data_IF_418249376944
#
_entry.id   IF_418249376944
#
_cell.length_a   1.000
_cell.length_b   1.000
_cell.length_c   1.000
_cell.angle_alpha   90.00
_cell.angle_beta   90.00
_cell.angle_gamma   90.00
#
_symmetry.space_group_name_H-M   'P 1'
#
loop_
_entity.id
_entity.type
_entity.pdbx_description
1 polymer ?
#
# COMPACT_ATOMS: atom_id res chain seq x y z
N UNK A 1 -52.26 -42.63 41.83
CA UNK A 1 -50.68 -42.35 41.28
C UNK A 1 -50.70 -41.13 40.00
N UNK A 2 -50.67 -40.10 40.50
CA UNK A 2 -51.00 -38.94 39.41
C UNK A 2 -49.75 -38.46 38.94
N UNK A 3 -48.95 -39.09 37.49
CA UNK A 3 -47.66 -38.36 37.20
C UNK A 3 -47.66 -37.22 36.80
N UNK A 4 -47.02 -36.38 37.44
CA UNK A 4 -46.72 -34.98 36.80
C UNK A 4 -45.80 -34.85 35.85
N UNK A 5 -46.04 -34.83 34.52
CA UNK A 5 -45.27 -34.16 33.20
C UNK A 5 -44.26 -32.88 33.93
N UNK A 6 -43.27 -32.98 34.04
CA UNK A 6 -42.52 -31.33 33.94
C UNK A 6 -41.88 -31.72 32.67
N UNK A 7 -42.47 -29.87 31.88
CA UNK A 7 -42.01 -29.73 30.68
C UNK A 7 -40.82 -28.67 30.91
N UNK A 8 -39.32 -29.14 30.25
CA UNK A 8 -39.00 -28.25 30.03
C UNK A 8 -38.56 -27.11 28.91
N UNK A 9 -38.56 -26.02 29.52
CA UNK A 9 -38.30 -24.93 28.41
C UNK A 9 -37.31 -24.15 28.19
N UNK A 10 -36.69 -24.96 27.35
CA UNK A 10 -35.20 -25.04 26.77
C UNK A 10 -35.38 -23.30 26.17
N UNK A 11 -34.88 -22.28 27.22
CA UNK A 11 -34.70 -21.08 26.50
C UNK A 11 -33.34 -21.25 25.75
N UNK A 12 -33.39 -20.68 24.22
CA UNK A 12 -32.25 -20.74 23.66
C UNK A 12 -32.10 -19.15 23.75
N UNK A 13 -30.69 -19.01 24.59
CA UNK A 13 -30.24 -17.79 24.33
C UNK A 13 -29.39 -17.54 23.00
N UNK A 14 -30.18 -16.74 22.25
CA UNK A 14 -29.90 -16.33 21.11
C UNK A 14 -28.74 -14.69 21.62
N UNK A 15 -27.48 -15.13 21.69
CA UNK A 15 -26.47 -14.43 21.76
C UNK A 15 -26.31 -13.31 20.44
N UNK A 16 -27.43 -12.65 21.32
CA UNK A 16 -26.83 -11.04 19.89
C UNK A 16 -25.57 -10.57 20.22
N UNK A 17 -24.59 -10.90 18.49
CA UNK A 17 -23.51 -10.17 18.82
C UNK A 17 -23.87 -9.11 18.47
N UNK A 18 -23.62 -7.75 19.75
CA UNK A 18 -23.42 -6.56 19.45
C UNK A 18 -22.80 -6.10 17.85
N UNK A 19 -23.62 -5.59 16.50
CA UNK A 19 -22.95 -5.97 15.74
C UNK A 19 -22.46 -4.05 16.31
N UNK A 20 -21.17 -4.20 15.78
CA UNK A 20 -20.56 -2.43 15.68
C UNK A 20 -21.16 -1.62 14.77
N UNK A 21 -21.91 -1.35 15.42
CA UNK A 21 -23.07 0.03 14.77
C UNK A 21 -21.58 1.24 14.49
N UNK A 22 -21.48 1.70 13.26
CA UNK A 22 -20.69 2.51 12.77
C UNK A 22 -21.35 3.80 13.03
N UNK A 23 -20.84 5.21 13.41
CA UNK A 23 -21.42 6.69 13.11
C UNK A 23 -21.79 6.82 11.92
N UNK A 24 -22.89 7.30 11.44
CA UNK A 24 -24.18 7.63 9.58
C UNK A 24 -22.64 8.39 9.34
N UNK A 25 -21.36 8.89 9.89
CA UNK A 25 -20.16 9.81 9.17
C UNK A 25 -19.87 8.66 8.22
N UNK A 26 -19.23 7.21 8.72
CA UNK A 26 -18.80 6.20 8.57
C UNK A 26 -18.98 5.96 7.20
N UNK A 27 -20.74 5.64 6.52
CA UNK A 27 -21.10 5.85 5.28
C UNK A 27 -20.10 5.76 4.10
N UNK A 28 -19.82 6.94 4.25
CA UNK A 28 -18.29 7.03 3.29
C UNK A 28 -17.08 7.17 4.05
N UNK A 29 -16.58 6.10 3.07
CA UNK A 29 -14.60 6.15 3.69
C UNK A 29 -13.82 6.90 2.57
N UNK A 30 -12.69 7.49 3.30
CA UNK A 30 -12.39 8.48 2.13
C UNK A 30 -10.75 8.41 2.09
N UNK A 31 -10.27 7.62 1.18
CA UNK A 31 -9.01 6.88 0.57
C UNK A 31 -7.84 7.91 0.55
N UNK A 32 -6.77 8.09 0.42
CA UNK A 32 -5.85 8.41 -0.15
C UNK A 32 -5.06 7.73 -0.97
N UNK A 33 -4.86 8.47 -1.96
CA UNK A 33 -3.87 7.29 -3.02
C UNK A 33 -2.55 8.29 -3.55
N UNK A 34 -1.65 7.86 -3.65
CA UNK A 34 -0.74 9.09 -4.11
C UNK A 34 0.08 8.47 -5.40
N UNK A 35 -0.43 8.10 -6.02
CA UNK A 35 -0.13 7.78 -7.82
C UNK A 35 0.30 6.44 -7.89
N UNK A 36 0.77 5.69 -7.18
CA UNK A 36 1.09 4.20 -7.11
C UNK A 36 0.30 3.05 -7.87
N UNK A 37 0.76 2.03 -8.72
CA UNK A 37 -0.11 1.12 -8.85
C UNK A 37 -0.34 0.30 -8.15
N UNK A 38 0.64 0.04 -7.01
CA UNK A 38 0.23 -0.81 -5.59
C UNK A 38 -0.53 -0.29 -4.67
N UNK A 39 -0.81 1.10 -3.81
CA UNK A 39 -2.02 1.99 -3.52
C UNK A 39 -2.99 1.80 -4.21
N UNK A 40 -3.07 1.75 -5.67
CA UNK A 40 -4.08 1.70 -6.71
C UNK A 40 -5.00 0.16 -6.60
N UNK A 41 -3.98 -0.62 -6.12
CA UNK A 41 -4.56 -1.90 -6.18
C UNK A 41 -5.37 -2.27 -4.96
N UNK A 42 -4.62 -2.21 -3.65
CA UNK A 42 -4.81 -1.88 -2.70
C UNK A 42 -6.22 -1.79 -2.16
N UNK A 43 -6.44 -0.13 -2.75
CA UNK A 43 -7.17 0.63 -2.52
C UNK A 43 -8.45 0.33 -3.21
N UNK A 44 -7.83 -0.33 -4.55
CA UNK A 44 -9.18 -0.46 -5.10
C UNK A 44 -10.12 -1.54 -4.79
N UNK A 45 -9.25 -2.85 -3.99
CA UNK A 45 -9.88 -3.69 -3.41
C UNK A 45 -10.50 -3.19 -2.17
N UNK A 46 -10.03 -2.44 -1.40
CA UNK A 46 -10.65 -2.27 -0.65
C UNK A 46 -12.24 -1.86 -0.53
N UNK A 47 -11.87 -0.93 -1.59
CA UNK A 47 -13.12 0.21 -2.36
C UNK A 47 -14.08 -1.03 -2.73
N UNK A 48 -13.80 -1.86 -3.42
CA UNK A 48 -14.51 -3.12 -3.97
C UNK A 48 -15.63 -4.18 -3.20
N UNK A 49 -14.73 -4.14 -1.57
CA UNK A 49 -15.61 -4.25 -0.37
C UNK A 49 -16.26 -3.91 0.26
N UNK A 50 -16.12 -2.41 0.56
CA UNK A 50 -16.67 -1.43 0.65
C UNK A 50 -18.37 -1.40 0.21
N UNK A 51 -17.83 -1.12 -1.29
CA UNK A 51 -19.43 -0.75 -1.70
C UNK A 51 -20.34 -2.40 -1.31
N UNK A 52 -19.48 -3.51 -1.63
CA UNK A 52 -20.20 -4.65 -1.12
C UNK A 52 -20.89 -4.52 0.22
N UNK A 53 -20.23 -4.08 1.20
CA UNK A 53 -20.54 -3.93 2.42
C UNK A 53 -21.60 -2.97 2.61
N UNK A 54 -22.00 -1.88 1.14
CA UNK A 54 -23.14 -0.44 1.34
C UNK A 54 -22.49 0.45 1.71
N UNK A 55 -21.01 0.69 2.18
CA UNK A 55 -20.56 1.59 2.37
C UNK A 55 -20.06 2.61 0.50
N UNK A 56 -20.31 4.00 1.08
CA UNK A 56 -19.32 4.91 -0.45
C UNK A 56 -17.86 5.16 -0.17
N UNK A 57 -17.12 4.17 -0.64
CA UNK A 57 -15.01 4.63 -0.75
C UNK A 57 -15.19 5.93 -1.93
N UNK A 58 -14.33 6.47 -1.46
CA UNK A 58 -13.81 7.69 -2.12
C UNK A 58 -12.51 7.80 -2.30
N UNK A 59 -12.14 7.84 -3.02
CA UNK A 59 -10.18 8.11 -3.38
C UNK A 59 -9.59 9.44 -3.86
N UNK A 60 -9.00 9.90 -3.51
CA UNK A 60 -8.56 11.43 -3.65
C UNK A 60 -6.84 11.36 -3.66
N UNK A 61 -6.34 11.62 -4.82
CA UNK A 61 -5.46 11.52 -5.47
C UNK A 61 -4.80 12.66 -4.83
N UNK A 62 -3.62 12.51 -4.12
CA UNK A 62 -2.64 13.54 -3.58
C UNK A 62 -1.24 13.14 -3.28
N UNK A 63 -0.28 14.12 -2.79
CA UNK A 63 1.20 13.73 -2.51
C UNK A 63 1.02 13.37 -0.99
N UNK A 64 2.07 12.55 -0.52
CA UNK A 64 2.24 12.13 0.88
C UNK A 64 1.80 13.18 2.01
N UNK A 65 3.21 14.45 1.79
CA UNK A 65 2.57 15.51 2.53
C UNK A 65 1.07 15.66 2.73
N UNK A 66 0.44 15.84 1.65
CA UNK A 66 -1.28 16.61 1.51
C UNK A 66 -1.83 15.37 1.42
N UNK A 67 -1.42 14.22 1.84
CA UNK A 67 -2.23 13.25 2.22
C UNK A 67 -2.52 13.06 3.79
N UNK A 68 -1.26 12.78 4.86
CA UNK A 68 -1.44 13.12 5.68
C UNK A 68 -1.57 14.12 6.60
N UNK A 69 -1.49 15.67 6.18
CA UNK A 69 -2.02 16.96 6.10
C UNK A 69 -3.76 17.05 6.37
N UNK A 70 -4.19 16.18 5.45
CA UNK A 70 -5.50 15.76 4.80
C UNK A 70 -6.02 14.93 6.09
N UNK A 71 -5.48 13.68 6.35
CA UNK A 71 -5.70 12.90 7.48
C UNK A 71 -5.97 13.76 8.98
N UNK A 72 -4.76 14.70 9.10
CA UNK A 72 -4.65 15.44 10.40
C UNK A 72 -6.28 16.63 9.91
N UNK A 73 -6.59 16.93 9.40
CA UNK A 73 -7.87 18.07 8.70
C UNK A 73 -9.28 16.88 9.36
N UNK A 74 -8.64 15.60 9.06
CA UNK A 74 -10.33 14.47 8.52
C UNK A 74 -10.89 14.82 7.64
N UNK A 75 -10.11 15.26 6.82
CA UNK A 75 -10.36 15.41 4.86
C UNK A 75 -10.50 13.42 4.80
N UNK A 76 -9.18 13.36 5.22
CA UNK A 76 -9.11 11.77 4.48
C UNK A 76 -8.94 11.15 6.09
N UNK A 77 -9.80 9.37 5.47
CA UNK A 77 -9.73 8.32 6.61
C UNK A 77 -8.97 7.63 6.75
N UNK A 78 -8.53 6.71 6.03
CA UNK A 78 -7.21 6.07 5.69
C UNK A 78 -6.38 5.91 4.37
N UNK A 79 -5.22 5.62 4.62
CA UNK A 79 -3.81 5.32 3.72
C UNK A 79 -3.36 3.74 3.85
N UNK A 80 -3.53 3.63 3.27
CA UNK A 80 -2.84 2.36 2.76
C UNK A 80 -1.45 1.71 2.45
N UNK A 81 -0.35 2.88 2.16
CA UNK A 81 0.50 2.60 1.42
C UNK A 81 1.36 3.68 2.73
N UNK A 82 1.17 3.19 3.95
CA UNK A 82 2.57 3.60 4.53
C UNK A 82 3.57 2.70 4.68
N UNK A 83 4.76 2.87 3.97
CA UNK A 83 5.72 2.59 3.47
C UNK A 83 6.90 2.47 4.90
N UNK A 84 7.24 1.48 5.85
CA UNK A 84 8.34 1.37 6.60
C UNK A 84 9.26 0.50 6.21
N UNK A 85 10.56 1.09 6.36
CA UNK A 85 11.10 2.23 7.04
C UNK A 85 10.81 3.57 6.10
N UNK A 86 10.99 2.98 5.10
CA UNK A 86 11.24 4.56 4.21
C UNK A 86 10.65 6.06 4.43
N UNK A 87 9.22 5.63 4.34
CA UNK A 87 8.02 6.70 5.05
C UNK A 87 8.15 7.35 6.30
N UNK A 88 9.01 6.33 7.65
CA UNK A 88 9.16 7.00 8.91
C UNK A 88 9.20 8.43 9.16
N UNK A 89 9.92 9.24 8.41
CA UNK A 89 10.25 10.60 8.88
C UNK A 89 9.37 11.91 8.54
N UNK A 90 8.28 10.84 7.50
CA UNK A 90 7.41 11.92 7.07
C UNK A 90 6.24 11.62 8.01
N UNK A 91 5.79 10.41 8.57
CA UNK A 91 4.67 10.19 9.06
C UNK A 91 4.74 10.42 10.88
N UNK A 92 6.21 10.39 10.93
CA UNK A 92 6.67 10.47 12.70
C UNK A 92 6.30 11.41 13.42
N UNK A 93 5.84 12.94 12.98
CA UNK A 93 5.84 14.24 13.49
C UNK A 93 4.26 14.11 13.83
N UNK A 94 3.25 13.51 12.59
CA UNK A 94 1.64 13.22 12.95
C UNK A 94 1.54 12.19 13.60
N UNK A 95 2.11 11.20 13.86
CA UNK A 95 1.96 10.32 15.13
C UNK A 95 2.80 10.62 16.22
N UNK A 96 3.56 11.44 16.49
CA UNK A 96 3.84 11.78 17.80
C UNK A 96 2.57 12.81 18.20
N UNK A 97 2.12 13.39 17.23
CA UNK A 97 1.46 15.02 17.63
C UNK A 97 -0.20 14.09 17.95
N UNK A 98 -0.44 12.81 17.94
CA UNK A 98 -1.37 12.06 18.10
C UNK A 98 -2.80 12.43 16.81
N UNK A 99 -2.03 12.65 15.73
CA UNK A 99 -2.82 13.72 14.56
C UNK A 99 -3.23 12.44 13.72
N UNK A 100 -2.31 11.01 13.71
CA UNK A 100 -2.39 10.25 12.93
C UNK A 100 -2.47 8.48 13.65
N UNK A 101 -3.00 7.73 13.40
CA UNK A 101 -2.61 5.93 14.05
C UNK A 101 -2.11 5.10 12.90
N UNK A 102 -1.30 4.74 13.13
CA UNK A 102 -0.83 3.52 12.49
C UNK A 102 -1.88 2.35 12.99
N UNK A 103 -1.97 1.61 12.29
CA UNK A 103 -2.23 -0.30 12.83
C UNK A 103 -1.37 -0.50 13.03
N UNK A 104 -1.47 -1.42 14.35
CA UNK A 104 -0.17 -2.48 14.54
C UNK A 104 0.37 -3.96 13.69
N UNK A 105 -0.53 -4.13 12.92
CA UNK A 105 -0.93 -5.27 12.10
C UNK A 105 -0.19 -4.69 10.39
N UNK A 106 0.85 -5.15 10.04
CA UNK A 106 1.02 -4.83 8.39
C UNK A 106 0.00 -5.03 7.90
N UNK A 107 -0.29 -4.16 6.48
CA UNK A 107 -1.32 -4.84 5.83
C UNK A 107 -0.54 -5.83 4.53
N UNK A 108 0.61 -5.26 4.34
CA UNK A 108 2.07 -6.36 3.72
C UNK A 108 3.04 -6.28 4.35
N UNK A 109 3.57 -7.48 4.06
CA UNK A 109 5.06 -8.08 4.43
C UNK A 109 5.41 -8.48 3.24
N UNK A 110 6.87 -8.49 3.65
CA UNK A 110 7.86 -8.78 2.40
C UNK A 110 7.81 -8.15 1.33
N UNK A 111 7.67 -6.44 1.40
CA UNK A 111 7.88 -5.92 0.10
C UNK A 111 9.60 -5.12 0.37
N UNK A 112 9.78 -4.86 -0.66
CA UNK A 112 10.89 -4.06 -0.80
C UNK A 112 11.17 -2.59 -1.51
N UNK A 113 12.07 -2.06 -1.01
CA UNK A 113 11.95 -0.62 -1.70
C UNK A 113 13.41 0.13 -1.60
N UNK A 114 13.96 0.14 -2.73
CA UNK A 114 15.52 0.57 -2.90
C UNK A 114 16.35 1.32 -4.08
N UNK A 115 17.58 1.55 -4.98
CA UNK A 115 17.62 1.70 -5.58
C UNK A 115 17.94 0.21 -6.79
N UNK A 116 17.71 0.35 -8.00
CA UNK A 116 17.92 -0.86 -8.93
C UNK A 116 18.62 -0.50 -10.17
N UNK A 117 19.55 -0.95 -11.09
CA UNK A 117 20.00 -0.75 -11.87
C UNK A 117 19.55 -2.02 -12.47
N UNK A 118 19.72 -1.78 -14.37
CA UNK A 118 19.98 -2.71 -15.30
C UNK A 118 20.58 -3.96 -14.82
N UNK A 119 20.77 -5.09 -15.45
CA UNK A 119 21.34 -6.49 -14.61
C UNK A 119 22.46 -6.09 -15.61
N UNK A 120 22.64 -6.19 -16.69
CA UNK A 120 24.21 -5.72 -17.81
C UNK A 120 25.11 -4.57 -16.73
N UNK A 121 24.56 -3.82 -15.73
CA UNK A 121 25.54 -2.65 -15.41
C UNK A 121 26.02 -3.49 -14.10
N UNK A 122 24.69 -4.02 -13.47
CA UNK A 122 25.04 -5.08 -12.27
C UNK A 122 26.43 -6.18 -12.07
N UNK A 123 26.43 -6.67 -13.45
CA UNK A 123 27.27 -7.64 -14.33
C UNK A 123 27.98 -6.73 -14.23
N UNK A 124 28.42 -5.46 -14.85
CA UNK A 124 29.81 -4.75 -14.89
C UNK A 124 30.75 -4.33 -13.68
N UNK A 125 30.19 -4.70 -12.62
CA UNK A 125 30.32 -3.95 -11.21
C UNK A 125 29.59 -2.96 -10.68
N UNK A 126 28.58 -2.58 -11.30
CA UNK A 126 27.54 -1.82 -10.20
C UNK A 126 26.40 -2.51 -9.34
N UNK A 127 27.35 -2.67 -8.37
CA UNK A 127 26.21 -3.86 -7.57
C UNK A 127 26.13 -3.21 -6.30
N UNK A 128 26.64 -2.05 -5.38
CA UNK A 128 26.49 -1.24 -4.41
C UNK A 128 26.21 0.21 -4.39
N UNK A 129 25.39 0.32 -3.61
CA UNK A 129 25.62 2.21 -3.21
C UNK A 129 27.04 2.71 -3.79
N UNK A 130 27.71 2.21 -3.00
CA UNK A 130 29.41 2.51 -2.68
C UNK A 130 29.73 2.82 -4.24
N UNK A 131 29.15 1.71 -5.48
CA UNK A 131 29.58 1.55 -7.27
C UNK A 131 28.83 3.03 -7.17
N UNK A 132 28.10 3.54 -7.32
CA UNK A 132 27.01 4.23 -7.99
C UNK A 132 27.67 5.33 -8.28
N UNK A 133 28.67 5.82 -7.82
CA UNK A 133 30.06 7.23 -8.18
C UNK A 133 31.11 6.83 -9.12
N UNK A 134 31.34 5.56 -9.41
CA UNK A 134 32.30 5.16 -10.22
C UNK A 134 31.81 4.95 -11.53
N UNK A 135 29.86 5.10 -11.18
CA UNK A 135 29.36 5.38 -13.02
C UNK A 135 28.82 6.34 -13.26
N UNK A 136 29.63 7.64 -12.51
CA UNK A 136 29.04 9.36 -12.93
C UNK A 136 28.52 9.49 -14.35
N UNK A 137 29.73 9.30 -14.59
CA UNK A 137 30.28 9.62 -16.23
C UNK A 137 29.12 8.84 -17.25
N UNK A 138 28.90 7.43 -16.82
CA UNK A 138 28.12 6.22 -17.11
C UNK A 138 26.31 6.78 -17.26
N UNK A 139 25.96 7.04 -15.92
CA UNK A 139 24.68 7.44 -15.70
C UNK A 139 24.83 9.08 -15.61
N UNK A 140 25.52 9.94 -16.55
CA UNK A 140 25.32 11.43 -16.29
C UNK A 140 24.77 11.92 -15.34
N UNK A 141 25.16 11.85 -14.10
CA UNK A 141 25.07 12.01 -13.07
C UNK A 141 23.47 12.31 -12.78
N UNK A 142 22.95 11.31 -12.43
CA UNK A 142 21.57 10.93 -12.51
C UNK A 142 21.30 9.83 -11.85
N UNK A 143 20.20 10.19 -10.86
CA UNK A 143 19.14 8.94 -10.10
C UNK A 143 17.96 8.91 -10.37
N UNK A 144 17.26 8.03 -11.22
CA UNK A 144 15.75 8.88 -11.19
C UNK A 144 15.15 7.95 -9.71
N UNK A 145 14.11 9.14 -9.42
CA UNK A 145 13.26 8.91 -8.69
C UNK A 145 11.47 9.02 -8.79
N UNK A 146 10.81 8.98 -8.20
CA UNK A 146 9.35 9.55 -8.94
C UNK A 146 8.82 10.74 -8.60
N UNK A 147 7.32 10.57 -8.33
CA UNK A 147 6.44 12.00 -7.68
C UNK A 147 7.40 12.90 -6.65
N UNK A 148 7.34 14.29 -6.55
CA UNK A 148 7.72 15.17 -5.82
C UNK A 148 6.70 15.16 -4.86
N UNK A 149 7.47 15.05 -3.34
CA UNK A 149 7.21 14.37 -2.13
C UNK A 149 7.18 13.05 -1.50
N UNK A 150 7.52 11.94 -2.99
CA UNK A 150 7.95 10.60 -2.42
C UNK A 150 9.33 11.15 -1.25
N UNK A 151 9.07 9.84 -0.37
CA UNK A 151 9.82 9.47 0.38
C UNK A 151 10.92 8.72 0.18
N UNK A 152 11.17 7.95 -1.20
CA UNK A 152 12.67 7.32 -1.61
C UNK A 152 13.33 8.99 -2.41
N UNK A 153 12.55 9.51 -3.05
CA UNK A 153 13.29 11.06 -3.54
C UNK A 153 13.88 11.96 -1.99
N UNK A 154 13.02 11.87 -1.46
CA UNK A 154 13.67 12.27 -0.12
C UNK A 154 14.69 11.58 0.38
N UNK A 155 14.99 10.39 0.68
CA UNK A 155 15.97 9.90 0.89
C UNK A 155 17.49 9.80 -0.08
N UNK A 156 17.15 9.43 -1.45
CA UNK A 156 18.10 10.59 -2.56
C UNK A 156 18.72 11.32 -2.51
N UNK A 157 17.83 12.38 -2.06
CA UNK A 157 18.33 13.56 -1.80
C UNK A 157 19.16 13.89 -0.96
N UNK A 158 18.84 13.60 0.55
CA UNK A 158 19.49 13.46 1.42
C UNK A 158 20.98 12.87 1.43
N UNK A 159 21.18 11.50 0.68
CA UNK A 159 22.15 10.98 0.24
C UNK A 159 23.14 11.91 -0.48
N UNK A 160 22.33 12.67 -2.03
CA UNK A 160 23.44 13.67 -2.76
C UNK A 160 24.24 14.63 -1.52
N UNK A 161 23.00 15.75 -1.05
CA UNK A 161 23.59 16.51 0.03
C UNK A 161 24.30 16.15 0.99
N UNK A 162 24.24 15.17 1.50
CA UNK A 162 25.26 14.53 2.63
C UNK A 162 26.34 14.00 2.37
N UNK A 163 26.68 14.04 0.78
CA UNK A 163 28.14 13.20 0.21
C UNK A 163 28.15 11.79 0.30
N UNK A 164 26.54 11.22 0.63
CA UNK A 164 26.79 9.80 1.04
C UNK A 164 27.25 8.93 -0.11
N UNK A 165 27.97 7.86 0.25
CA UNK A 165 28.43 7.35 -1.08
C UNK A 165 28.89 7.85 -2.33
N UNK A 166 29.77 9.29 -2.25
CA UNK A 166 30.22 9.98 -3.36
C UNK A 166 28.98 10.60 -3.90
N UNK A 167 27.72 11.12 -4.05
CA UNK A 167 26.70 11.29 -4.82
C UNK A 167 26.34 12.69 -5.00
N UNK A 168 27.78 13.73 -4.14
CA UNK A 168 27.55 15.16 -4.01
C UNK A 168 26.77 15.62 -5.86
N UNK A 169 28.09 15.21 -6.70
CA UNK A 169 27.51 15.85 -8.09
C UNK A 169 26.53 15.09 -8.52
N UNK A 170 25.83 14.39 -8.50
CA UNK A 170 24.67 13.81 -8.51
C UNK A 170 23.08 14.55 -8.59
N UNK A 171 22.05 14.39 -9.41
CA UNK A 171 21.11 14.99 -9.64
C UNK A 171 19.86 14.21 -9.58
N UNK A 172 18.60 14.17 -8.69
CA UNK A 172 17.66 13.12 -8.59
C UNK A 172 17.12 14.19 -9.87
N UNK A 173 16.13 12.69 -10.70
CA UNK A 173 15.36 13.42 -11.89
C UNK A 173 13.74 12.65 -10.97
N UNK A 174 13.09 13.96 -10.55
CA UNK A 174 11.45 13.78 -10.58
C UNK A 174 10.85 13.48 -11.53
N UNK A 175 9.80 12.45 -11.42
CA UNK A 175 8.72 12.64 -12.28
C UNK A 175 7.68 11.85 -11.86
N UNK A 176 7.05 10.80 -12.38
CA UNK A 176 6.11 9.74 -11.52
C UNK A 176 6.49 8.04 -11.84
N UNK A 177 5.66 7.18 -11.07
CA UNK A 177 5.80 5.96 -11.14
C UNK A 177 6.09 5.73 -12.52
N UNK A 178 4.89 5.99 -13.36
CA UNK A 178 5.00 5.58 -14.88
C UNK A 178 5.97 6.30 -15.64
N UNK A 179 6.57 7.22 -15.29
CA UNK A 179 7.43 8.61 -16.18
C UNK A 179 8.23 8.04 -15.82
N UNK A 180 9.30 7.50 -14.77
CA UNK A 180 10.29 6.69 -14.34
C UNK A 180 10.40 5.06 -15.20
N UNK A 181 9.20 4.40 -14.70
CA UNK A 181 9.58 3.20 -15.24
C UNK A 181 9.71 2.99 -17.02
N UNK A 182 9.13 3.98 -18.09
CA UNK A 182 9.08 4.22 -19.12
C UNK A 182 10.90 4.90 -19.18
N UNK A 183 11.68 5.54 -18.82
CA UNK A 183 13.05 5.60 -18.69
C UNK A 183 13.78 4.43 -18.65
N UNK A 184 13.74 3.93 -17.04
CA UNK A 184 13.92 2.35 -17.21
C UNK A 184 13.83 1.36 -18.47
N UNK A 185 13.03 1.15 -19.19
CA UNK A 185 12.61 0.92 -20.25
C UNK A 185 13.37 1.22 -21.18
N UNK A 186 13.17 2.38 -21.83
CA UNK A 186 13.96 2.95 -22.52
C UNK A 186 15.66 2.74 -22.60
N UNK A 187 15.99 2.84 -21.19
CA UNK A 187 17.83 2.62 -20.46
C UNK A 187 17.88 1.63 -21.21
N UNK A 188 17.05 0.11 -20.73
CA UNK A 188 17.28 -1.21 -20.54
C UNK A 188 17.58 -1.54 -22.20
N UNK A 189 16.27 -1.13 -23.01
CA UNK A 189 16.22 -1.49 -24.37
C UNK A 189 17.33 -0.94 -25.11
N UNK A 190 18.07 0.04 -24.65
CA UNK A 190 19.23 1.02 -25.85
C UNK A 190 20.61 0.53 -25.02
N UNK A 191 20.48 -0.13 -23.98
CA UNK A 191 21.52 -0.46 -23.72
C UNK A 191 22.47 0.72 -22.17
N UNK A 192 21.51 1.99 -21.79
CA UNK A 192 22.40 2.55 -21.67
C UNK A 192 22.22 2.58 -20.36
N UNK A 193 22.52 3.26 -19.39
CA UNK A 193 23.40 2.96 -17.93
C UNK A 193 22.02 4.32 -17.33
N UNK A 194 21.09 3.66 -15.95
CA UNK A 194 20.45 4.13 -15.31
C UNK A 194 20.37 3.37 -14.08
N UNK A 195 20.49 4.46 -12.93
CA UNK A 195 20.06 4.13 -11.66
C UNK A 195 18.34 4.59 -10.97
N UNK A 196 17.50 4.07 -10.71
CA UNK A 196 16.17 4.17 -10.31
C UNK A 196 15.80 3.57 -8.87
N UNK A 197 14.47 3.98 -8.47
CA UNK A 197 13.52 3.71 -7.65
C UNK A 197 12.81 1.78 -8.11
N UNK A 198 13.29 1.44 -7.00
CA UNK A 198 12.72 -0.34 -7.56
C UNK A 198 12.27 -0.65 -6.24
N UNK A 199 11.17 -1.15 -6.21
CA UNK A 199 10.07 -1.99 -5.02
C UNK A 199 9.56 -3.49 -5.27
N UNK A 200 9.42 -3.84 -4.32
CA UNK A 200 8.99 -5.23 -4.46
C UNK A 200 7.15 -5.24 -3.82
N UNK A 201 5.90 -5.14 -3.69
CA UNK A 201 5.90 -6.32 -5.42
C UNK A 201 5.61 -4.84 -6.10
N UNK A 202 6.35 -5.30 -7.84
CA UNK A 202 5.61 -4.59 -8.71
C UNK A 202 5.92 -4.94 -10.06
N UNK A 203 4.95 -5.37 -10.97
CA UNK A 203 5.63 -6.03 -12.32
C UNK A 203 7.01 -5.65 -12.47
N UNK A 204 7.37 -4.16 -13.06
CA UNK A 204 8.88 -4.39 -13.50
C UNK A 204 9.89 -5.30 -13.08
N UNK A 205 9.75 -6.25 -11.50
CA UNK A 205 10.50 -7.34 -11.06
C UNK A 205 10.35 -8.36 -12.10
N UNK A 206 9.61 -8.87 -12.92
CA UNK A 206 9.55 -10.00 -14.01
C UNK A 206 9.50 -9.06 -15.35
N UNK A 207 9.26 -7.78 -15.66
CA UNK A 207 8.77 -7.55 -16.86
C UNK A 207 10.64 -6.96 -17.41
N UNK A 208 11.82 -6.25 -16.96
CA UNK A 208 13.07 -6.14 -16.86
C UNK A 208 13.61 -6.89 -15.78
N UNK A 209 14.50 -6.57 -17.09
CA UNK A 209 15.90 -7.51 -16.50
C UNK A 209 16.62 -5.96 -15.40
N UNK A 210 16.45 -6.12 -14.66
CA UNK A 210 16.90 -5.76 -13.67
C UNK A 210 17.53 -6.38 -12.25
N UNK A 211 18.45 -5.36 -11.16
CA UNK A 211 18.96 -6.20 -10.28
C UNK A 211 19.23 -5.14 -8.88
N UNK A 212 18.77 -5.12 -7.83
CA UNK A 212 19.13 -4.54 -6.58
C UNK A 212 20.08 -4.17 -6.20
N UNK A 213 20.62 -3.03 -5.70
CA UNK A 213 21.65 -2.53 -5.61
C UNK A 213 21.77 -3.05 -3.55
N UNK A 214 22.81 -3.29 -3.54
CA UNK A 214 22.85 -3.69 -1.64
C UNK A 214 23.96 -2.38 -1.39
N UNK A 215 23.70 -2.41 -0.02
CA UNK A 215 24.77 -1.45 0.70
C UNK A 215 24.08 0.04 1.20
N UNK A 216 22.70 -0.35 0.84
CA UNK A 216 21.99 0.87 1.52
C UNK A 216 20.85 0.91 2.18
N UNK A 217 21.21 -0.62 3.25
CA UNK A 217 20.41 -1.04 4.55
C UNK A 217 20.05 0.67 5.36
N UNK A 218 21.43 1.36 5.85
CA UNK A 218 20.64 2.64 6.56
C UNK A 218 19.76 3.60 6.21
N UNK A 219 19.68 3.01 4.82
CA UNK A 219 18.88 4.36 4.14
C UNK A 219 17.28 4.01 3.83
N UNK A 220 17.42 2.88 2.85
CA UNK A 220 16.25 2.51 2.31
C UNK A 220 15.86 1.00 3.88
N UNK A 221 16.50 0.42 4.55
CA UNK A 221 16.01 -0.25 5.56
C UNK A 221 16.95 -1.75 5.34
N UNK A 222 17.28 -2.58 5.61
CA UNK A 222 17.83 -3.99 5.86
C UNK A 222 17.37 -4.72 4.91
N UNK A 223 18.47 -5.51 4.03
CA UNK A 223 18.20 -7.10 3.17
C UNK A 223 17.47 -6.31 1.76
N UNK A 224 18.40 -5.42 1.14
CA UNK A 224 17.85 -4.48 0.10
C UNK A 224 16.69 -3.90 0.41
N UNK A 225 16.62 -2.99 1.32
CA UNK A 225 15.15 -2.06 1.47
C UNK A 225 13.75 -2.98 2.12
N UNK A 226 14.24 -4.07 2.85
CA UNK A 226 12.80 -4.73 3.28
C UNK A 226 12.43 -3.93 3.68
N UNK A 227 10.75 -3.95 3.56
CA UNK A 227 9.92 -3.28 4.18
C UNK A 227 8.48 -3.56 4.16
N UNK A 228 7.35 -3.34 5.51
CA UNK A 228 6.30 -3.43 5.34
C UNK A 228 6.03 -1.95 5.41
N UNK A 229 4.03 -2.60 4.80
CA UNK A 229 3.70 -1.45 4.65
C UNK A 229 2.44 -1.80 5.56
N UNK A 230 1.46 -0.49 6.04
CA UNK A 230 0.83 -0.36 7.39
C UNK A 230 -0.51 0.25 7.02
N UNK A 231 -1.73 0.53 7.25
CA UNK A 231 -2.73 0.89 7.24
C UNK A 231 -2.56 1.91 8.40
N UNK A 232 -2.64 3.64 7.85
CA UNK A 232 -2.73 5.05 8.51
C UNK A 232 -4.57 5.37 8.78
N UNK A 233 -4.65 5.94 9.91
CA UNK A 233 -6.46 6.65 10.15
C UNK A 233 -5.86 7.05 10.92
N UNK A 234 -7.23 8.37 10.97
CA UNK A 234 -7.15 9.20 12.31
C UNK A 234 -7.23 8.54 13.43
N UNK A 235 -6.83 8.70 15.03
CA UNK A 235 -6.75 7.98 15.91
C UNK A 235 -8.53 7.74 16.56
N UNK A 236 -9.31 8.68 16.00
CA UNK A 236 -10.74 8.66 16.47
C UNK A 236 -11.38 7.56 15.76
N UNK A 237 -11.16 7.28 14.30
CA UNK A 237 -11.63 6.05 13.65
C UNK A 237 -12.04 5.20 14.05
N UNK A 238 -11.08 4.37 14.82
CA UNK A 238 -11.13 2.99 15.89
C UNK A 238 -12.36 2.83 16.06
N UNK A 239 -12.94 4.28 17.43
CA UNK A 239 -13.91 4.59 18.34
C UNK A 239 -15.57 4.72 17.12
N UNK A 240 -14.95 5.72 16.78
CA UNK A 240 -15.97 6.04 15.65
C UNK A 240 -16.95 4.95 14.43
N UNK A 241 -15.95 4.45 13.62
CA UNK A 241 -16.19 3.70 12.75
C UNK A 241 -15.65 2.30 12.73
N UNK A 242 -15.92 1.43 13.89
CA UNK A 242 -15.86 0.12 14.30
C UNK A 242 -16.03 -0.74 13.37
N UNK A 243 -17.15 -0.90 12.75
CA UNK A 243 -17.18 -1.45 11.58
C UNK A 243 -15.89 -1.86 10.54
N UNK A 244 -16.06 -0.12 9.69
CA UNK A 244 -15.27 -0.16 9.14
C UNK A 244 -13.38 -0.10 9.56
N UNK A 245 -13.35 -0.22 11.04
CA UNK A 245 -12.08 -0.24 11.48
C UNK A 245 -11.79 -1.81 11.39
N UNK A 246 -12.31 -2.78 11.96
CA UNK A 246 -12.77 -4.01 12.39
C UNK A 246 -12.00 -4.98 10.48
N UNK A 247 -12.86 -3.87 9.66
CA UNK A 247 -12.36 -4.77 8.32
C UNK A 247 -10.89 -4.05 7.83
N UNK A 248 -10.56 -2.79 8.00
CA UNK A 248 -9.40 -1.89 8.06
C UNK A 248 -7.96 -3.00 8.73
N UNK A 249 -8.34 -3.45 9.70
CA UNK A 249 -7.96 -3.87 10.70
C UNK A 249 -7.38 -5.75 10.21
N UNK A 250 -8.38 -6.14 9.35
CA UNK A 250 -8.28 -7.59 8.74
C UNK A 250 -7.22 -7.87 7.45
N UNK A 251 -7.19 -6.19 6.45
CA UNK A 251 -6.85 -6.04 5.51
C UNK A 251 -5.15 -7.13 6.01
N UNK A 252 -5.38 -7.77 5.23
CA UNK A 252 -3.68 -8.49 4.74
C UNK A 252 -3.36 -8.77 3.40
N UNK A 253 -2.53 -8.37 2.45
CA UNK A 253 -2.04 -8.44 0.76
C UNK A 253 -0.91 -9.14 1.08
N UNK A 254 -0.93 -10.22 -0.03
CA UNK A 254 0.51 -10.61 -0.25
C UNK A 254 0.90 -9.72 -1.64
N UNK A 255 2.45 -9.97 -1.70
CA UNK A 255 3.40 -9.65 -2.30
C UNK A 255 2.13 -10.03 -4.03
N UNK A 256 1.84 -11.16 -4.25
CA UNK A 256 1.34 -12.00 -5.36
C UNK A 256 -0.11 -11.32 -5.54
N UNK A 257 -0.72 -11.38 -4.82
CA UNK A 257 -2.08 -10.38 -4.92
C UNK A 257 -1.82 -9.20 -5.12
N UNK A 258 -1.22 -8.27 -4.76
CA UNK A 258 -0.85 -6.96 -5.94
C UNK A 258 -0.32 -7.29 -6.64
N UNK A 259 0.51 -8.20 -7.05
CA UNK A 259 1.23 -8.09 -8.71
C UNK A 259 0.11 -8.23 -9.31
N UNK A 260 -0.74 -9.52 -9.55
CA UNK A 260 -1.85 -9.75 -10.29
C UNK A 260 -2.82 -8.44 -10.10
N UNK A 261 -3.18 -7.95 -9.30
CA UNK A 261 -3.83 -6.44 -9.59
C UNK A 261 -3.42 -5.54 -10.38
N UNK A 262 -2.24 -5.30 -9.95
CA UNK A 262 -1.31 -4.12 -10.77
C UNK A 262 -1.17 -4.32 -11.89
N UNK A 263 -1.18 -5.65 -12.59
CA UNK A 263 -0.72 -5.89 -13.65
C UNK A 263 -1.63 -5.09 -14.90
N UNK A 264 -2.94 -5.34 -14.64
CA UNK A 264 -4.28 -4.86 -15.71
C UNK A 264 -3.93 -3.06 -15.29
N UNK A 265 -3.56 -3.08 -14.11
CA UNK A 265 -3.83 -1.32 -13.86
C UNK A 265 -2.82 -0.57 -14.49
N UNK A 266 -1.60 -1.29 -14.82
CA UNK A 266 -0.17 -0.57 -15.46
C UNK A 266 -1.04 -0.81 -16.65
N UNK A 267 -1.92 -1.59 -17.29
CA UNK A 267 -2.27 -1.73 -18.44
C UNK A 267 -3.79 -0.41 -19.12
N UNK A 268 -3.44 0.60 -17.68
CA UNK A 268 -4.54 1.60 -17.60
C UNK A 268 -5.89 1.14 -17.85
N UNK A 269 -6.59 -0.10 -17.05
CA UNK A 269 -7.84 -0.77 -16.37
C UNK A 269 -8.03 0.01 -15.12
N UNK A 270 -9.40 0.60 -15.08
CA UNK A 270 -9.48 1.03 -13.86
C UNK A 270 -8.94 0.31 -12.68
N UNK A 271 -8.28 1.06 -11.23
CA UNK A 271 -8.03 0.02 -10.21
C UNK A 271 -9.57 -0.93 -9.63
N UNK A 272 -10.67 -0.29 -9.14
CA UNK A 272 -11.45 -0.51 -9.20
C UNK A 272 -12.07 -1.75 -10.11
N UNK A 273 -12.24 -2.08 -11.26
CA UNK A 273 -12.20 -3.28 -12.53
C UNK A 273 -11.24 -4.12 -12.11
N UNK A 274 -10.01 -3.60 -12.33
CA UNK A 274 -9.06 -4.82 -11.96
C UNK A 274 -9.15 -5.42 -10.73
N UNK A 275 -9.33 -4.77 -9.33
CA UNK A 275 -9.71 -5.68 -8.02
C UNK A 275 -11.09 -6.41 -7.99
N UNK A 276 -12.11 -6.13 -8.58
CA UNK A 276 -13.24 -6.56 -9.26
C UNK A 276 -13.40 -8.27 -9.58
N UNK A 277 -12.18 -8.01 -10.91
CA UNK A 277 -12.12 -8.99 -11.01
C UNK A 277 -11.10 -10.04 -10.76
N UNK A 278 -10.31 -9.21 -10.30
CA UNK A 278 -9.45 -10.43 -9.32
C UNK A 278 -10.45 -11.20 -8.25
N UNK A 279 -10.97 -10.39 -7.45
CA UNK A 279 -11.85 -11.08 -5.85
C UNK A 279 -12.88 -11.53 -7.01
N UNK A 280 -13.28 -11.64 -7.81
CA UNK A 280 -14.35 -12.30 -8.67
C UNK A 280 -13.83 -13.94 -8.49
N UNK A 281 -12.46 -13.31 -9.32
CA UNK A 281 -12.28 -15.34 -9.86
C UNK A 281 -11.39 -15.16 -8.55
N UNK A 282 -11.31 -15.07 -7.61
CA UNK A 282 -10.63 -15.57 -6.51
C UNK A 282 -11.44 -14.84 -4.63
N UNK A 283 -12.57 -15.35 -4.83
CA UNK A 283 -13.81 -14.95 -3.79
C UNK A 283 -13.35 -15.50 -2.44
N UNK A 284 -12.74 -16.42 -2.13
CA UNK A 284 -11.75 -17.30 -0.91
C UNK A 284 -10.83 -16.25 -0.35
N UNK A 285 -10.27 -14.75 -0.99
CA UNK A 285 -9.55 -13.96 -0.37
C UNK A 285 -10.21 -12.89 0.50
N UNK A 286 -11.23 -12.88 0.31
CA UNK A 286 -12.30 -11.54 1.57
C UNK A 286 -13.16 -12.81 2.99
N UNK A 287 -12.51 -13.50 2.99
CA UNK A 287 -12.99 -14.76 4.11
C UNK A 287 -12.21 -14.18 5.14
N UNK A 288 -11.28 -13.89 5.14
CA UNK A 288 -10.07 -13.50 6.72
C UNK A 288 -10.66 -11.95 7.03
N UNK A 289 -10.79 -11.52 5.61
CA UNK A 289 -10.69 -9.49 5.75
C UNK A 289 -12.30 -9.04 6.24
N UNK A 290 -13.41 -10.45 6.16
CA UNK A 290 -14.44 -9.94 6.71
C UNK A 290 -14.91 -10.79 7.71
N UNK A 291 -14.00 -11.21 8.53
CA UNK A 291 -14.13 -12.18 9.91
C UNK A 291 -14.63 -10.92 10.66
N UNK A 292 -15.92 -11.13 11.48
CA UNK A 292 -16.53 -10.48 12.31
C UNK A 292 -17.22 -8.87 11.58
N UNK A 293 -16.83 -8.68 10.19
CA UNK A 293 -16.93 -7.48 9.51
C UNK A 293 -19.26 -7.68 9.13
N UNK A 294 -19.55 -6.50 9.04
CA UNK A 294 -21.18 -6.58 9.16
C UNK A 294 -21.07 -5.51 7.78
N UNK A 295 -22.43 -4.78 7.38
CA UNK A 295 -22.84 -4.44 6.33
C UNK A 295 -23.32 -3.65 6.96
N UNK A 296 -23.46 -2.09 6.35
CA UNK A 296 -23.56 -0.81 6.79
C UNK A 296 -25.00 -0.93 7.56
N UNK A 297 -25.91 -1.97 7.20
CA UNK A 297 -27.48 -2.48 7.81
C UNK A 297 -27.16 -3.55 8.94
N UNK A 298 -25.96 -3.65 9.02
CA UNK A 298 -25.86 -5.00 10.32
C UNK A 298 -25.97 -6.62 10.30
N UNK A 299 -26.03 -6.41 8.44
CA UNK A 299 -26.14 -8.01 8.23
C UNK A 299 -24.66 -8.84 7.63
N UNK A 300 -24.60 -10.08 7.62
CA UNK A 300 -23.52 -10.49 7.76
C UNK A 300 -22.77 -10.23 6.37
N UNK A 301 -21.53 -9.84 6.73
CA UNK A 301 -20.99 -8.72 5.62
C UNK A 301 -19.99 -9.78 4.11
N UNK A 302 -19.54 -10.76 5.13
CA UNK A 302 -19.03 -11.93 4.12
C UNK A 302 -20.47 -12.51 2.95
N UNK A 303 -21.25 -12.75 3.23
CA UNK A 303 -22.24 -13.11 2.21
C UNK A 303 -22.93 -11.93 1.24
N UNK A 304 -22.99 -10.87 1.62
CA UNK A 304 -23.29 -9.61 1.18
C UNK A 304 -22.18 -9.65 0.25
N UNK A 305 -20.86 -9.41 0.48
CA UNK A 305 -19.84 -9.20 -0.25
C UNK A 305 -19.84 -10.48 -1.95
N UNK A 306 -19.90 -11.52 -1.17
CA UNK A 306 -19.80 -12.33 -2.30
C UNK A 306 -20.63 -12.65 -3.22
N UNK A 307 -21.95 -12.27 -2.47
CA UNK A 307 -23.62 -11.89 -4.10
C UNK A 307 -22.84 -10.44 -4.66
N UNK A 308 -22.68 -9.80 -3.87
CA UNK A 308 -22.14 -8.42 -4.95
C UNK A 308 -21.09 -8.85 -5.82
N UNK A 309 -20.11 -9.87 -5.54
CA UNK A 309 -19.33 -10.13 -6.53
C UNK A 309 -19.37 -10.94 -7.31
N UNK A 310 -20.70 -11.38 -7.67
CA UNK A 310 -20.97 -12.48 -8.20
C UNK A 310 -21.69 -11.71 -9.50
N UNK A 311 -22.35 -10.75 -9.26
CA UNK A 311 -23.05 -9.46 -10.06
C UNK A 311 -21.86 -8.83 -11.40
#
# INVERSE_FOLDING_TARGET
MKMKTIAFLAVAALAAQSALADDASCKTVRFADVGWSDIAATTGMASVVLEGLGYKPTVTIASIPIAFAGMKKKQIDVFLGYWNPSMTPQIEPFVKAGDIKVLDVPNLVGAKYTLAVPTYLFDKGLKTFADIAKFEKDLGGKIYGIEPGNDGNALIAGMIKDNKFGLKNFKMVESSEAGMLIEAQRAIKDQKAIVFLGWEPHPMNVQMKMSYLSGGDDIFGPNLGEAKVYTAIPPSYEKKCPNVYAFLKNLQYTTDIENQVMGPILKKVKPNVAAKDFLKKNPGTVDKWLAGVTTLDGKPGLEAVKTALAK
#
